data_IF_990493594609
#
_entry.id   IF_990493594609
#
_cell.length_a   1.000
_cell.length_b   1.000
_cell.length_c   1.000
_cell.angle_alpha   90.00
_cell.angle_beta   90.00
_cell.angle_gamma   90.00
#
_symmetry.space_group_name_H-M   'P 1'
#
loop_
_entity.id
_entity.type
_entity.pdbx_description
1 polymer ?
#
# COMPACT_ATOMS: atom_id res chain seq x y z
N UNK A 1 -18.22 -25.08 16.14
CA UNK A 1 -16.64 -24.83 16.16
C UNK A 1 -16.61 -23.60 15.78
N UNK A 2 -15.32 -22.72 16.15
CA UNK A 2 -15.36 -21.54 16.43
C UNK A 2 -14.70 -20.94 14.78
N UNK A 3 -15.08 -19.98 14.25
CA UNK A 3 -14.81 -19.61 13.24
C UNK A 3 -13.53 -18.51 12.99
N UNK A 4 -12.39 -18.96 13.12
CA UNK A 4 -10.90 -18.30 13.01
C UNK A 4 -11.14 -17.33 11.70
N UNK A 5 -11.04 -16.10 12.45
CA UNK A 5 -10.53 -15.11 11.14
C UNK A 5 -8.96 -14.79 11.40
N UNK A 6 -8.13 -14.89 9.71
CA UNK A 6 -7.20 -14.83 9.84
C UNK A 6 -7.22 -13.22 8.86
N UNK A 7 -6.12 -11.99 9.48
CA UNK A 7 -5.88 -10.79 8.51
C UNK A 7 -4.93 -11.58 7.57
N UNK A 8 -4.86 -10.80 6.30
CA UNK A 8 -3.66 -10.41 5.17
C UNK A 8 -2.25 -11.17 6.02
N UNK A 9 -1.57 -11.98 5.42
CA UNK A 9 -0.64 -12.27 5.71
C UNK A 9 0.62 -11.51 4.53
N UNK A 10 1.91 -11.08 5.31
CA UNK A 10 2.48 -10.75 4.45
C UNK A 10 3.08 -11.36 2.94
N UNK A 11 2.87 -10.55 2.05
CA UNK A 11 2.36 -10.72 0.67
C UNK A 11 1.38 -11.65 0.38
N UNK A 12 0.56 -11.45 1.50
CA UNK A 12 -0.34 -12.45 0.67
C UNK A 12 -1.58 -11.74 -0.20
N UNK A 13 -1.17 -10.68 -0.50
CA UNK A 13 -2.53 -10.03 -1.51
C UNK A 13 -1.34 -10.43 -3.04
N UNK A 14 -0.08 -10.49 -3.31
CA UNK A 14 0.43 -10.61 -3.96
C UNK A 14 0.00 -11.86 -4.92
N UNK A 15 -0.38 -11.72 -6.28
CA UNK A 15 -0.48 -12.67 -7.27
C UNK A 15 0.95 -13.42 -7.81
N UNK A 16 1.68 -12.09 -8.77
CA UNK A 16 2.75 -12.65 -9.46
C UNK A 16 3.28 -10.93 -9.20
N UNK A 17 5.35 -11.45 -9.77
CA UNK A 17 5.68 -10.24 -9.90
C UNK A 17 7.14 -10.34 -10.41
N UNK A 18 7.66 -9.84 -11.40
CA UNK A 18 8.57 -10.29 -12.02
C UNK A 18 9.75 -10.25 -11.00
N UNK A 19 10.18 -9.75 -10.55
CA UNK A 19 12.16 -9.67 -9.75
C UNK A 19 11.42 -9.07 -8.48
N UNK A 20 11.49 -9.67 -6.96
CA UNK A 20 11.31 -8.88 -5.94
C UNK A 20 12.38 -7.94 -5.40
N UNK A 21 13.67 -8.44 -6.21
CA UNK A 21 14.90 -7.21 -6.14
C UNK A 21 14.56 -5.78 -6.19
N UNK A 22 13.69 -5.91 -7.77
CA UNK A 22 13.34 -4.87 -8.38
C UNK A 22 12.06 -4.31 -8.15
N UNK A 23 11.06 -4.83 -7.86
CA UNK A 23 10.05 -4.69 -7.38
C UNK A 23 9.27 -4.19 -5.89
N UNK A 24 10.39 -4.28 -5.32
CA UNK A 24 9.70 -3.96 -3.24
C UNK A 24 11.50 -3.25 -3.30
N UNK A 25 10.92 -2.17 -2.47
CA UNK A 25 12.23 -1.64 -1.76
C UNK A 25 11.92 -1.33 -0.43
N UNK A 26 12.74 -1.13 0.97
CA UNK A 26 12.34 -0.73 1.78
C UNK A 26 12.23 0.64 1.99
N UNK A 27 11.07 1.26 2.70
CA UNK A 27 10.77 2.45 2.64
C UNK A 27 10.74 3.11 4.15
N UNK A 28 10.30 4.22 4.61
CA UNK A 28 9.83 4.66 6.30
C UNK A 28 8.94 5.03 5.80
N UNK A 29 7.78 4.74 6.56
CA UNK A 29 6.52 5.08 7.05
C UNK A 29 6.07 6.00 8.25
N UNK A 30 5.54 6.95 7.70
CA UNK A 30 5.74 8.16 8.56
C UNK A 30 4.90 7.95 9.96
N UNK A 31 5.70 8.99 11.62
CA UNK A 31 4.45 8.30 12.47
C UNK A 31 3.19 8.80 12.16
N UNK A 32 2.42 8.48 13.10
CA UNK A 32 0.89 9.26 12.58
C UNK A 32 -0.15 8.13 11.69
N UNK A 33 0.87 7.67 10.64
CA UNK A 33 -0.13 6.35 9.77
C UNK A 33 -1.02 5.72 10.22
N UNK A 34 -0.66 5.22 11.68
CA UNK A 34 -1.23 3.91 12.34
C UNK A 34 -0.90 2.63 12.02
N UNK A 35 -1.67 1.80 12.89
CA UNK A 35 -1.32 0.32 12.19
C UNK A 35 -1.94 0.13 11.63
N UNK A 36 -0.89 -0.75 10.34
CA UNK A 36 -1.15 -0.87 8.92
C UNK A 36 -1.01 -2.52 8.47
N UNK A 37 -2.07 -2.66 7.66
CA UNK A 37 -1.85 -4.53 7.53
C UNK A 37 -1.61 -4.27 6.25
N UNK A 38 -0.77 -5.79 6.06
CA UNK A 38 -0.33 -6.22 4.70
C UNK A 38 -1.50 -5.75 3.43
N UNK A 39 -0.95 -4.93 2.29
CA UNK A 39 -1.36 -5.01 1.22
C UNK A 39 -2.08 -3.42 1.22
N UNK A 40 -2.22 -3.07 2.27
CA UNK A 40 -2.73 -1.48 2.37
C UNK A 40 -1.73 -0.57 1.40
N UNK A 41 -2.52 0.24 0.90
CA UNK A 41 -1.77 0.96 -0.39
C UNK A 41 -1.56 2.80 0.19
N UNK A 42 -0.36 3.01 0.19
CA UNK A 42 0.64 4.25 0.23
C UNK A 42 0.26 5.03 -0.35
N UNK A 43 0.70 6.23 0.23
CA UNK A 43 0.64 7.59 -0.63
C UNK A 43 2.47 7.96 0.08
N UNK A 44 3.09 8.62 -1.07
CA UNK A 44 4.22 9.43 -0.74
C UNK A 44 4.60 10.60 -0.38
N UNK A 45 4.85 11.26 0.81
CA UNK A 45 4.50 12.74 1.13
C UNK A 45 5.78 13.15 0.51
N UNK A 46 5.31 14.57 -0.17
CA UNK A 46 6.99 14.98 -1.32
C UNK A 46 7.63 15.86 -0.45
N UNK A 47 7.23 16.27 0.80
CA UNK A 47 8.53 16.95 1.71
C UNK A 47 8.88 15.40 2.28
N UNK A 48 10.68 15.40 2.41
CA UNK A 48 11.03 13.85 3.41
C UNK A 48 10.62 12.53 2.84
N UNK A 49 10.08 12.34 1.76
CA UNK A 49 9.91 11.20 0.72
C UNK A 49 9.67 9.97 1.23
N UNK A 50 8.70 10.51 2.91
CA UNK A 50 8.24 9.37 3.98
C UNK A 50 6.81 8.73 3.16
N UNK A 51 6.23 7.44 3.49
CA UNK A 51 5.18 6.66 3.10
C UNK A 51 4.19 7.28 4.35
N UNK A 52 2.81 7.32 3.69
CA UNK A 52 1.50 7.09 4.72
C UNK A 52 0.56 6.21 3.86
N UNK A 53 -0.61 5.93 4.44
CA UNK A 53 -2.01 5.66 3.87
C UNK A 53 -2.14 6.45 2.72
N UNK A 54 -2.52 6.05 1.55
CA UNK A 54 -3.10 6.88 0.45
C UNK A 54 -4.12 7.79 1.33
N UNK A 55 -4.18 8.68 1.27
CA UNK A 55 -4.99 10.37 1.74
C UNK A 55 -5.99 11.20 0.54
N UNK A 56 -7.13 10.27 -0.59
CA UNK A 56 -7.28 11.18 -1.85
C UNK A 56 -7.40 12.54 -1.31
N UNK A 57 -7.71 12.91 -0.42
CA UNK A 57 -8.01 14.44 -0.21
C UNK A 57 -6.72 15.61 0.21
N UNK A 58 -6.12 14.70 0.87
CA UNK A 58 -4.58 15.01 0.74
C UNK A 58 -4.11 16.02 -0.42
N UNK A 59 -3.30 16.80 0.12
CA UNK A 59 -2.18 17.70 -1.12
C UNK A 59 -0.71 17.75 -0.49
N UNK A 60 -0.26 17.09 0.07
CA UNK A 60 1.34 16.91 0.50
C UNK A 60 1.58 15.69 -0.41
N UNK A 61 1.31 14.80 -1.23
CA UNK A 61 1.67 13.86 -2.27
C UNK A 61 1.06 12.72 -2.04
N UNK A 62 0.68 12.44 -0.54
CA UNK A 62 -0.09 11.16 -0.46
C UNK A 62 -1.58 10.95 -0.97
N UNK A 63 -2.04 11.61 -1.59
CA UNK A 63 -3.21 11.58 -2.39
C UNK A 63 -2.75 10.90 -3.89
N UNK A 64 -1.61 10.54 -3.91
CA UNK A 64 -1.81 9.74 -5.40
C UNK A 64 -0.96 8.90 -4.74
N UNK A 65 -1.87 7.56 -5.42
CA UNK A 65 -1.07 5.89 -5.24
C UNK A 65 0.70 5.91 -5.40
N UNK A 66 1.31 5.51 -4.19
CA UNK A 66 2.60 5.18 -4.52
C UNK A 66 3.57 3.71 -4.57
N UNK A 67 2.76 3.00 -3.87
CA UNK A 67 2.81 1.44 -3.76
C UNK A 67 2.12 0.77 -2.50
N UNK A 68 2.40 -0.54 -2.50
CA UNK A 68 1.20 -1.67 -1.45
C UNK A 68 2.49 -1.80 -0.88
N UNK A 69 1.81 -1.69 0.44
CA UNK A 69 2.95 -2.51 1.88
C UNK A 69 2.92 -3.83 1.71
N UNK A 70 4.40 -4.66 1.81
CA UNK A 70 4.35 -6.01 2.05
C UNK A 70 4.15 -6.19 3.26
N UNK A 71 4.00 -6.27 4.33
CA UNK A 71 3.89 -6.75 5.70
C UNK A 71 3.51 -5.52 6.39
N UNK A 72 2.76 -6.13 7.55
CA UNK A 72 1.71 -5.51 8.37
C UNK A 72 3.02 -4.51 9.35
N UNK A 73 2.62 -3.32 9.78
CA UNK A 73 3.64 -2.54 10.77
C UNK A 73 2.53 -1.52 11.36
N UNK A 74 3.08 -1.20 12.80
CA UNK A 74 2.49 -0.04 13.23
C UNK A 74 2.82 1.21 13.46
N UNK A 75 3.22 2.34 12.94
CA UNK A 75 3.45 3.43 12.82
C UNK A 75 3.24 4.62 13.63
N UNK A 76 1.93 4.02 14.24
CA UNK A 76 1.37 5.21 15.35
C UNK A 76 2.00 6.32 16.15
N UNK A 77 3.21 6.18 16.74
CA UNK A 77 3.79 7.06 17.57
C UNK A 77 5.39 6.95 16.93
N UNK A 78 5.54 6.30 16.06
CA UNK A 78 7.17 6.53 15.51
C UNK A 78 7.37 6.47 13.91
N UNK A 79 8.59 7.04 13.26
CA UNK A 79 8.28 6.35 11.63
C UNK A 79 9.08 4.92 12.10
N UNK A 80 8.62 3.95 11.04
CA UNK A 80 9.16 2.40 10.84
C UNK A 80 9.30 2.12 10.07
N UNK A 81 10.41 1.20 9.70
CA UNK A 81 10.70 0.87 8.64
C UNK A 81 10.01 -0.18 7.86
N UNK A 82 9.75 -0.10 6.51
CA UNK A 82 8.54 -1.27 5.80
C UNK A 82 9.13 -2.18 4.47
N UNK A 83 8.58 -2.83 4.22
CA UNK A 83 9.17 -3.41 2.38
C UNK A 83 7.43 -2.65 1.49
N UNK A 84 7.61 -2.29 0.74
CA UNK A 84 6.66 -2.10 -0.65
C UNK A 84 6.95 -2.70 -2.05
N UNK A 85 5.55 -2.64 -2.16
CA UNK A 85 6.06 -3.17 -3.71
C UNK A 85 5.69 -1.73 -4.24
N UNK A 86 6.46 -0.88 -5.35
CA UNK A 86 7.01 0.62 -5.74
C UNK A 86 6.61 -0.09 -7.09
N UNK A 87 7.05 -0.70 -7.67
CA UNK A 87 6.41 -0.90 -9.30
C UNK A 87 6.28 -2.33 -9.70
N UNK A 88 6.32 -2.82 -11.12
CA UNK A 88 5.67 -3.95 -11.47
C UNK A 88 6.54 -3.84 -12.60
N UNK A 89 6.82 -5.04 -13.57
CA UNK A 89 5.47 -6.04 -13.60
C UNK A 89 4.81 -6.93 -12.30
N UNK A 90 3.54 -6.61 -11.70
CA UNK A 90 3.27 -7.52 -10.59
C UNK A 90 2.18 -7.27 -10.90
N UNK A 91 1.27 -8.09 -10.26
CA UNK A 91 0.60 -8.52 -9.79
C UNK A 91 -0.61 -9.10 -8.80
N UNK A 92 -1.25 -8.05 -8.05
CA UNK A 92 -2.13 -8.28 -6.91
C UNK A 92 -3.46 -7.97 -7.00
N UNK A 93 -4.11 -9.39 -6.08
CA UNK A 93 -5.42 -9.53 -5.65
C UNK A 93 -6.11 -8.01 -5.08
N UNK A 94 -7.06 -7.89 -6.13
CA UNK A 94 -7.52 -6.75 -5.40
C UNK A 94 -8.62 -7.01 -4.30
N UNK A 95 -8.90 -8.16 -4.04
CA UNK A 95 -9.72 -8.54 -2.65
C UNK A 95 -9.20 -8.23 -1.82
N UNK A 96 -7.90 -8.79 -1.78
CA UNK A 96 -6.68 -8.22 -0.46
C UNK A 96 -6.31 -6.79 -0.61
N UNK A 97 -6.63 -6.10 -1.45
CA UNK A 97 -5.64 -4.74 -0.99
C UNK A 97 -6.75 -3.70 -0.08
N UNK A 98 -6.19 -3.19 0.77
CA UNK A 98 -6.51 -2.23 1.98
C UNK A 98 -6.83 -0.98 1.59
N UNK A 99 -7.89 -0.53 1.24
CA UNK A 99 -7.93 1.08 0.96
C UNK A 99 -8.63 1.69 1.93
N UNK A 100 -7.86 3.32 1.73
CA UNK A 100 -8.12 4.25 2.94
C UNK A 100 -9.86 4.08 3.08
N UNK A 101 -10.18 4.34 4.95
CA UNK A 101 -11.29 4.41 5.25
C UNK A 101 -12.26 5.41 4.20
N UNK A 102 -13.11 5.19 4.33
CA UNK A 102 -14.06 6.32 3.42
C UNK A 102 -13.93 6.53 1.83
N UNK A 103 -13.25 5.70 1.36
CA UNK A 103 -12.45 6.22 0.29
C UNK A 103 -13.91 5.83 -0.91
N UNK A 104 -14.06 6.58 -2.56
CA UNK A 104 -15.01 6.22 -3.05
C UNK A 104 -14.76 5.25 -4.00
N UNK A 105 -15.77 5.32 -4.44
CA UNK A 105 -15.49 4.53 -5.77
C UNK A 105 -14.54 5.02 -7.06
N UNK A 106 -14.73 5.95 -7.31
CA UNK A 106 -14.27 6.98 -7.92
C UNK A 106 -12.43 7.27 -7.89
N UNK A 107 -12.30 7.10 -6.22
CA UNK A 107 -10.81 7.52 -5.70
C UNK A 107 -10.13 5.80 -6.10
N UNK A 108 -10.63 4.82 -5.89
CA UNK A 108 -10.52 3.73 -5.86
C UNK A 108 -9.95 3.32 -7.38
N UNK A 109 -10.58 3.78 -7.69
CA UNK A 109 -10.78 3.83 -9.84
C UNK A 109 -9.20 4.50 -10.08
N UNK A 110 -9.13 5.78 -9.66
CA UNK A 110 -7.74 6.84 -9.76
C UNK A 110 -6.94 6.03 -9.36
N UNK A 111 -7.07 5.75 -7.83
CA UNK A 111 -5.61 4.64 -7.77
C UNK A 111 -5.09 3.64 -8.22
N UNK A 112 -6.35 2.84 -8.52
CA UNK A 112 -5.96 1.61 -9.47
C UNK A 112 -5.03 2.04 -11.01
N UNK A 113 -5.59 2.91 -11.26
CA UNK A 113 -4.87 3.80 -12.51
C UNK A 113 -3.55 4.12 -12.41
N UNK A 114 -3.13 4.69 -10.85
CA UNK A 114 -2.21 4.95 -10.85
C UNK A 114 -1.43 3.92 -10.30
N UNK A 115 -1.25 3.06 -9.62
CA UNK A 115 -0.94 2.21 -9.31
C UNK A 115 -0.39 0.83 -11.06
N UNK A 116 -1.23 1.09 -12.15
CA UNK A 116 -1.30 0.58 -13.13
C UNK A 116 -0.23 1.22 -13.95
N UNK A 117 -0.06 2.15 -13.78
CA UNK A 117 0.73 3.15 -14.56
C UNK A 117 2.13 2.74 -13.81
N UNK A 118 2.47 2.20 -12.63
CA UNK A 118 3.46 2.03 -12.17
C UNK A 118 3.95 0.81 -11.89
N UNK A 119 3.03 -0.15 -13.34
CA UNK A 119 3.15 -1.64 -13.56
C UNK A 119 2.88 -2.68 -12.36
N UNK A 120 1.74 -2.26 -11.91
CA UNK A 120 1.34 -2.86 -10.78
C UNK A 120 0.07 -2.86 -11.34
N UNK A 121 -0.75 -4.46 -11.07
CA UNK A 121 -1.78 -4.63 -12.00
C UNK A 121 -2.76 -5.07 -10.84
N UNK A 122 -3.86 -4.91 -10.38
CA UNK A 122 -4.96 -5.21 -9.63
C UNK A 122 -5.85 -6.32 -10.24
N UNK A 123 -5.82 -7.60 -9.91
CA UNK A 123 -6.95 -8.55 -10.49
C UNK A 123 -7.56 -9.30 -9.63
#
# INVERSE_FOLDING_TARGET
MPILTEGTHAGGFLVWEVLRDYTRETITVASGAGKLAAGTVLGKITTGGKFTTLAPTATNGSQTAAGILWDGLDASSADVSGVVILRGPAIVNRHEIAWPEGATEAQITAATTTLAALGIVLR
#
